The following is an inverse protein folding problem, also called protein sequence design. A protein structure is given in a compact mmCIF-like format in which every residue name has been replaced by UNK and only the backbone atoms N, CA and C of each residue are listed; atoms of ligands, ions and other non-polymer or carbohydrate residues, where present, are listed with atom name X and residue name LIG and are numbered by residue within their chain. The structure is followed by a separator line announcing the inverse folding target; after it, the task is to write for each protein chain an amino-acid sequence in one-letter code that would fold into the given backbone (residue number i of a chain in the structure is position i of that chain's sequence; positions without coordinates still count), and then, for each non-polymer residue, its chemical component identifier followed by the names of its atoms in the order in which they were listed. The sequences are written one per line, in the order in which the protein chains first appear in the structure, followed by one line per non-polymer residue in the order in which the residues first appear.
data_IF_232716203325
#
_entry.id   IF_232716203325
#
_cell.length_a   1.000
_cell.length_b   1.000
_cell.length_c   1.000
_cell.angle_alpha   90.00
_cell.angle_beta   90.00
_cell.angle_gamma   90.00
#
_symmetry.space_group_name_H-M   'P 1'
#
loop_
_entity.id
_entity.type
_entity.pdbx_description
1 polymer ?
#
# COMPACT_ATOMS: atom_id res chain seq x y z
N UNK A 1 12.11 -7.64 -16.92
CA UNK A 1 10.96 -7.91 -16.60
C UNK A 1 9.44 -6.65 -17.28
N UNK A 2 8.91 -6.67 -17.77
CA UNK A 2 8.00 -5.76 -17.92
C UNK A 2 7.13 -5.60 -16.72
N UNK A 3 7.29 -4.92 -15.67
CA UNK A 3 6.25 -4.32 -14.31
C UNK A 3 4.97 -3.75 -14.64
N UNK A 4 5.68 -2.93 -15.44
CA UNK A 4 3.98 -1.99 -16.42
C UNK A 4 3.34 -2.68 -17.37
N UNK A 5 2.16 -2.74 -17.44
CA UNK A 5 1.26 -3.17 -18.22
C UNK A 5 1.23 -2.19 -19.30
N UNK A 6 1.43 -2.38 -20.69
CA UNK A 6 1.89 -1.80 -21.81
C UNK A 6 0.48 -1.04 -22.17
N UNK A 7 -0.88 -1.19 -21.75
CA UNK A 7 -1.94 -0.11 -21.82
C UNK A 7 -2.17 0.99 -21.05
N UNK A 8 -0.86 1.37 -20.33
CA UNK A 8 -0.83 2.22 -19.11
C UNK A 8 0.35 3.29 -19.62
N UNK A 9 1.04 3.30 -20.83
CA UNK A 9 2.38 3.85 -20.56
C UNK A 9 2.65 5.32 -20.61
N UNK A 10 1.63 6.09 -20.11
CA UNK A 10 1.40 7.45 -20.18
C UNK A 10 1.00 7.32 -18.53
N UNK A 11 0.20 6.63 -17.81
CA UNK A 11 -0.16 6.61 -16.46
C UNK A 11 1.10 5.41 -15.36
N UNK A 12 2.28 5.26 -16.33
CA UNK A 12 2.85 4.34 -15.83
C UNK A 12 4.31 4.77 -14.91
N UNK A 13 4.03 6.20 -15.01
CA UNK A 13 5.10 7.04 -14.28
C UNK A 13 4.77 7.48 -12.70
N UNK A 14 3.40 7.17 -12.99
CA UNK A 14 2.59 7.69 -11.38
C UNK A 14 2.12 6.53 -10.47
N UNK A 15 2.23 5.07 -11.56
CA UNK A 15 1.92 3.80 -11.14
C UNK A 15 3.17 3.72 -10.11
N UNK A 16 4.73 3.44 -11.37
CA UNK A 16 6.10 3.18 -10.68
C UNK A 16 6.00 4.03 -9.28
N UNK A 17 5.87 5.18 -9.06
CA UNK A 17 6.34 6.60 -8.33
C UNK A 17 5.33 5.63 -7.38
N UNK A 18 4.45 5.31 -7.25
CA UNK A 18 3.37 4.46 -5.90
C UNK A 18 3.88 3.53 -5.55
N UNK A 19 4.25 2.10 -6.47
CA UNK A 19 4.60 1.48 -6.11
C UNK A 19 6.00 1.31 -5.44
N UNK A 20 7.15 2.35 -5.79
CA UNK A 20 8.39 2.49 -5.00
C UNK A 20 8.05 3.50 -3.77
N UNK A 21 7.10 4.29 -3.71
CA UNK A 21 6.93 5.00 -2.25
C UNK A 21 6.18 4.40 -1.32
N UNK A 22 5.52 3.44 -1.41
CA UNK A 22 4.61 2.91 -0.63
C UNK A 22 5.33 1.90 0.62
N UNK A 23 6.46 1.35 -0.31
CA UNK A 23 7.58 0.48 0.88
C UNK A 23 8.04 1.48 1.69
N UNK A 24 8.54 2.49 0.77
CA UNK A 24 9.04 3.80 1.93
C UNK A 24 8.30 4.34 2.69
N UNK A 25 7.70 4.61 2.30
CA UNK A 25 6.55 5.15 3.74
C UNK A 25 5.90 4.57 4.77
N UNK A 26 6.36 3.32 4.31
CA UNK A 26 5.53 1.77 5.37
C UNK A 26 7.03 1.49 6.37
N UNK A 27 7.96 1.81 6.10
CA UNK A 27 9.40 1.64 6.93
C UNK A 27 9.66 2.49 7.57
N UNK A 28 9.38 3.56 7.38
CA UNK A 28 9.44 4.77 8.03
C UNK A 28 8.42 4.77 9.08
N UNK A 29 6.76 5.00 9.07
CA UNK A 29 5.94 4.57 9.82
C UNK A 29 6.23 3.66 10.82
N UNK A 30 6.59 2.28 10.37
CA UNK A 30 6.77 1.44 11.41
C UNK A 30 7.52 1.11 12.08
N UNK A 31 8.87 2.06 11.75
CA UNK A 31 9.98 2.20 12.53
C UNK A 31 9.71 3.31 13.48
N UNK A 32 8.64 4.23 12.63
CA UNK A 32 8.17 5.56 14.09
C UNK A 32 7.27 4.81 15.02
N UNK A 33 6.59 4.20 14.79
CA UNK A 33 5.49 3.23 15.64
C UNK A 33 6.21 2.43 16.28
N UNK A 34 7.11 1.86 16.39
CA UNK A 34 7.74 1.21 17.31
C UNK A 34 8.77 1.45 18.09
N UNK A 35 9.10 2.96 18.41
CA UNK A 35 10.07 3.96 18.67
C UNK A 35 9.43 4.81 19.70
N UNK A 36 7.90 5.25 19.65
CA UNK A 36 7.09 5.88 20.09
C UNK A 36 6.17 4.96 20.72
N UNK A 37 5.92 3.81 20.78
CA UNK A 37 4.98 3.19 21.49
C UNK A 37 3.48 3.77 20.28
N UNK A 38 2.41 3.16 20.31
CA UNK A 38 1.10 3.22 19.73
C UNK A 38 1.25 4.54 20.20
N UNK A 39 1.12 5.54 19.50
CA UNK A 39 0.16 6.74 19.56
C UNK A 39 -1.10 6.50 19.86
N UNK A 40 -1.63 6.66 20.51
CA UNK A 40 -3.05 5.57 21.24
C UNK A 40 -4.10 6.35 21.00
N UNK A 41 -4.26 7.75 20.34
CA UNK A 41 -4.99 8.76 19.46
C UNK A 41 -5.88 8.54 18.32
N UNK A 42 -5.31 7.89 17.09
CA UNK A 42 -5.69 7.54 15.97
C UNK A 42 -6.85 6.42 15.85
N UNK A 43 -6.35 5.25 16.69
CA UNK A 43 -7.47 4.16 17.51
C UNK A 43 -8.15 4.45 17.42
N UNK A 44 -8.70 5.53 18.78
CA UNK A 44 -9.79 5.61 19.51
C UNK A 44 -11.17 6.34 18.66
N UNK A 45 -10.72 6.80 17.37
CA UNK A 45 -11.81 7.00 16.63
C UNK A 45 -12.02 5.90 15.29
N UNK A 46 -11.19 4.99 14.84
CA UNK A 46 -11.71 4.27 14.09
C UNK A 46 -11.59 2.83 14.75
N UNK A 47 -12.72 2.50 15.49
CA UNK A 47 -12.31 1.17 16.19
C UNK A 47 -13.08 0.08 15.30
N UNK A 48 -11.95 -1.17 15.38
CA UNK A 48 -11.12 -1.71 15.45
C UNK A 48 -9.78 -1.66 14.64
N UNK A 49 -9.40 -0.63 14.00
CA UNK A 49 -7.78 -0.83 13.52
C UNK A 49 -6.57 -0.53 13.83
N UNK A 50 -5.73 -1.48 13.42
CA UNK A 50 -4.42 -2.35 13.86
C UNK A 50 -3.98 -0.80 13.42
N UNK A 51 -2.83 0.14 13.73
CA UNK A 51 -2.24 1.44 13.30
C UNK A 51 -2.11 1.31 11.95
N UNK A 52 -1.46 -0.16 11.87
CA UNK A 52 -0.93 -1.03 10.44
C UNK A 52 -1.85 -0.97 9.70
N UNK A 53 -2.95 -1.47 9.67
CA UNK A 53 -3.77 -1.34 8.75
C UNK A 53 -4.72 -0.42 8.28
N UNK A 54 -4.55 0.86 9.03
CA UNK A 54 -4.74 2.28 8.92
C UNK A 54 -4.11 3.15 8.46
N UNK A 55 -2.42 2.68 8.41
CA UNK A 55 -1.65 3.55 7.29
C UNK A 55 -2.11 2.78 5.45
N UNK A 56 -2.46 1.49 5.19
CA UNK A 56 -2.55 1.12 3.79
C UNK A 56 -4.16 1.54 4.14
N UNK A 57 -5.03 1.86 4.57
CA UNK A 57 -6.95 2.25 4.45
C UNK A 57 -6.37 3.62 4.53
N UNK A 58 -5.47 4.26 4.86
CA UNK A 58 -5.35 5.92 4.77
C UNK A 58 -4.66 6.21 3.57
N UNK A 59 -3.75 5.48 3.14
CA UNK A 59 -2.85 5.77 1.57
C UNK A 59 -4.45 5.63 0.71
N UNK A 60 -5.14 4.41 0.60
CA UNK A 60 -6.15 4.33 -0.17
C UNK A 60 -7.43 5.37 -0.11
N UNK A 61 -7.59 5.59 1.15
CA UNK A 61 -8.73 6.95 1.34
C UNK A 61 -8.40 8.74 0.37
N UNK A 62 -7.26 8.59 0.84
CA UNK A 62 -6.51 9.82 0.19
C UNK A 62 -6.74 9.99 -1.65
N UNK A 63 -7.47 8.63 -2.09
CA UNK A 63 -7.73 8.30 -3.69
C UNK A 63 -8.91 8.04 -3.82
N UNK A 64 -9.47 8.26 -2.97
CA UNK A 64 -11.50 8.32 -3.06
C UNK A 64 -12.01 9.09 -3.89
N UNK A 65 -13.26 9.07 -5.04
CA UNK A 65 -13.71 10.11 -5.20
C UNK A 65 -12.95 10.45 -6.52
N UNK A 66 -11.89 9.87 -6.71
CA UNK A 66 -10.83 9.52 -8.17
C UNK A 66 -11.51 8.84 -9.09
N UNK A 67 -12.16 8.51 -10.16
CA UNK A 67 -12.78 7.68 -11.08
C UNK A 67 -11.45 7.00 -11.07
N UNK A 68 -10.42 6.85 -10.56
CA UNK A 68 -9.14 5.33 -10.78
C UNK A 68 -9.01 5.20 -9.52
N UNK A 69 -9.51 4.42 -8.52
CA UNK A 69 -9.57 3.66 -7.44
C UNK A 69 -8.59 2.20 -7.38
N UNK A 70 -8.87 1.86 -8.49
CA UNK A 70 -7.72 0.58 -8.64
C UNK A 70 -6.79 0.74 -9.35
N UNK A 71 -6.42 1.66 -10.32
CA UNK A 71 -4.90 2.09 -10.18
C UNK A 71 -3.71 2.96 -9.40
N UNK A 72 -5.11 3.71 -8.49
CA UNK A 72 -3.83 4.53 -7.17
C UNK A 72 -4.27 3.88 -5.82
N UNK A 73 -4.77 3.35 -5.64
CA UNK A 73 -4.91 2.37 -4.75
C UNK A 73 -4.54 1.08 -4.71
N UNK A 74 -5.17 -0.23 -5.39
CA UNK A 74 -5.10 -1.66 -5.42
C UNK A 74 -4.11 -1.94 -6.12
N UNK A 75 -3.47 -1.05 -7.24
CA UNK A 75 -2.33 -1.40 -8.73
C UNK A 75 -1.44 -1.07 -7.22
N UNK A 76 -0.73 -0.12 -6.81
CA UNK A 76 0.78 -0.27 -5.78
C UNK A 76 0.25 -1.39 -4.45
N UNK A 77 -0.64 -1.22 -4.26
CA UNK A 77 -1.04 -2.36 -2.91
C UNK A 77 -0.58 -3.93 -3.35
N UNK A 78 -1.03 -4.13 -4.53
CA UNK A 78 -0.93 -5.32 -4.94
C UNK A 78 0.39 -5.86 -5.44
N UNK A 79 1.80 -4.84 -5.17
CA UNK A 79 2.79 -5.46 -5.31
C UNK A 79 3.80 -4.70 -3.98
N UNK A 80 2.70 -4.52 -2.96
CA UNK A 80 3.61 -4.45 -1.26
C UNK A 80 3.57 -5.62 -0.77
N UNK A 81 4.12 -6.19 -0.36
CA UNK A 81 4.36 -7.63 0.77
C UNK A 81 3.76 -7.18 2.13
N UNK A 82 4.16 -5.95 2.36
CA UNK A 82 3.91 -5.12 4.03
C UNK A 82 2.05 -5.41 3.83
N UNK A 83 1.53 -4.95 2.59
CA UNK A 83 0.29 -4.55 2.78
C UNK A 83 -0.13 -6.02 3.23
N UNK A 84 0.25 -7.27 2.00
CA UNK A 84 -0.46 -8.44 2.06
C UNK A 84 -0.62 -9.22 3.61
N UNK A 85 0.74 -8.72 4.55
CA UNK A 85 1.16 -9.79 5.68
C UNK A 85 0.40 -9.14 6.60
N UNK A 86 -0.37 -7.68 7.11
CA UNK A 86 -0.97 -6.46 7.54
C UNK A 86 -2.52 -7.46 7.45
N UNK A 87 -3.02 -7.52 6.19
CA UNK A 87 -4.28 -7.68 6.10
C UNK A 87 -4.40 -9.65 5.91
N UNK A 88 -3.08 -10.49 6.01
CA UNK A 88 -2.93 -11.41 5.66
C UNK A 88 -3.36 -12.38 4.45
N UNK A 89 -3.78 -11.46 3.77
CA UNK A 89 -3.99 -12.22 2.32
C UNK A 89 -3.45 -13.30 1.77
N UNK A 90 -4.17 -13.81 1.35
CA UNK A 90 -3.48 -15.57 0.98
C UNK A 90 -2.72 -15.71 -0.06
N UNK A 91 -1.42 -16.20 -0.72
CA UNK A 91 -0.92 -15.98 -1.67
C UNK A 91 -1.50 -16.24 -2.99
N UNK A 92 -1.36 -15.26 -4.25
CA UNK A 92 -2.46 -15.85 -5.24
C UNK A 92 -3.45 -15.27 -5.36
N UNK A 93 -4.41 -14.67 -4.14
CA UNK A 93 -5.09 -13.35 -4.24
C UNK A 93 -5.44 -12.24 -4.83
N UNK A 94 -6.29 -11.50 -5.58
CA UNK A 94 -6.40 -10.40 -6.13
C UNK A 94 -5.79 -9.61 -5.73
N UNK A 95 -5.62 -9.32 -4.50
CA UNK A 95 -4.27 -8.32 -3.65
C UNK A 95 -2.93 -8.61 -3.22
N UNK A 96 -3.09 -10.23 -3.51
CA UNK A 96 -1.75 -10.53 -3.14
C UNK A 96 -1.06 -11.64 -4.46
N UNK A 97 -0.65 -11.20 -5.35
CA UNK A 97 -0.39 -11.75 -6.88
C UNK A 97 0.73 -12.92 -6.65
N UNK A 98 0.88 -13.60 -7.26
CA UNK A 98 2.37 -14.66 -7.10
C UNK A 98 3.82 -13.47 -7.66
N UNK A 99 3.34 -12.56 -9.08
CA UNK A 99 4.34 -11.78 -9.33
C UNK A 99 4.01 -10.73 -8.44
N UNK A 100 5.04 -10.11 -8.13
CA UNK A 100 5.32 -8.56 -7.61
C UNK A 100 5.84 -8.09 -8.09
N UNK A 101 5.62 -6.42 -8.31
CA UNK A 101 7.46 -5.93 -8.96
C UNK A 101 8.24 -5.38 -7.34
N UNK A 102 9.12 -6.10 -7.80
CA UNK A 102 9.93 -5.30 -6.24
C UNK A 102 10.85 -4.29 -7.04
N UNK A 103 10.87 -2.84 -6.03
CA UNK A 103 11.30 -1.62 -6.37
C UNK A 103 12.06 -1.35 -5.10
N UNK A 104 12.14 -2.21 -3.97
CA UNK A 104 12.78 -1.95 -2.66
C UNK A 104 14.10 -1.57 -3.65
N UNK A 105 14.12 -0.35 -2.75
CA UNK A 105 15.52 0.39 -2.38
C UNK A 105 16.60 -0.16 -1.55
#
# INVERSE_FOLDING_TARGET
MNCINPLYKREAKDLVGAVASVPLAWHTFEAALSRNGSEANLATAVPPADPRQLFFLLFCCLQCGADRGEQTCNEPLRHSRDFARVYGCAPGSSMNPAKKCDMSV
#
